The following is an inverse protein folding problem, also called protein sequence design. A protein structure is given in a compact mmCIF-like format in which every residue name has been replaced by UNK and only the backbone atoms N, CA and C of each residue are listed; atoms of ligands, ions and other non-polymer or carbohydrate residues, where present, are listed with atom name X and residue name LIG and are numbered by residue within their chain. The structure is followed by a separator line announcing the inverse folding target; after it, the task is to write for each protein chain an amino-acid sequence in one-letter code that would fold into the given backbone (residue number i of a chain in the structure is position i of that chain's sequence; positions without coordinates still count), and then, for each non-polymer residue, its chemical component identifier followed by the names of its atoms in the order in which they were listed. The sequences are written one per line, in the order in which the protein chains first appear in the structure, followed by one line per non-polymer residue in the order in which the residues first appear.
data_IF_105058396716
#
_entry.id   IF_105058396716
#
_cell.length_a   1.000
_cell.length_b   1.000
_cell.length_c   1.000
_cell.angle_alpha   90.00
_cell.angle_beta   90.00
_cell.angle_gamma   90.00
#
_symmetry.space_group_name_H-M   'P 1'
#
loop_
_entity.id
_entity.type
_entity.pdbx_description
1 polymer ?
#
# COMPACT_ATOMS: atom_id res chain seq x y z
N UNK A 1 10.33 -7.37 -28.26
CA UNK A 1 9.46 -6.65 -27.75
C UNK A 1 9.34 -5.35 -26.36
N UNK A 2 10.27 -4.70 -26.09
CA UNK A 2 10.95 -4.31 -24.81
C UNK A 2 10.40 -2.98 -24.83
N UNK A 3 9.88 -2.94 -23.50
CA UNK A 3 9.52 -1.42 -22.72
C UNK A 3 7.92 -1.22 -23.12
N UNK A 4 7.15 -1.51 -22.16
CA UNK A 4 5.47 -0.92 -22.26
C UNK A 4 5.48 -0.54 -20.85
N UNK A 5 5.67 -1.11 -19.66
CA UNK A 5 5.79 -1.38 -17.92
C UNK A 5 6.06 0.32 -17.66
N UNK A 6 7.09 1.27 -18.46
CA UNK A 6 7.34 2.73 -17.57
C UNK A 6 6.01 3.79 -17.54
N UNK A 7 5.52 3.41 -17.89
CA UNK A 7 4.03 4.80 -17.81
C UNK A 7 3.71 5.06 -16.39
N UNK A 8 3.89 4.58 -15.53
CA UNK A 8 3.60 4.94 -14.39
C UNK A 8 4.31 5.77 -12.92
N UNK A 9 5.46 6.22 -13.44
CA UNK A 9 6.47 7.29 -12.44
C UNK A 9 6.85 8.41 -13.59
N UNK A 10 5.63 9.32 -13.75
CA UNK A 10 6.41 10.63 -14.13
C UNK A 10 7.11 11.01 -13.15
N UNK A 11 6.54 11.15 -12.10
CA UNK A 11 7.00 11.82 -10.82
C UNK A 11 7.20 11.17 -9.26
N UNK A 12 8.36 11.25 -8.71
CA UNK A 12 8.77 10.14 -7.63
C UNK A 12 8.42 11.60 -6.42
N UNK A 13 7.96 10.90 -4.75
CA UNK A 13 8.15 11.91 -3.69
C UNK A 13 9.41 11.19 -3.84
N UNK A 14 10.26 11.92 -2.61
CA UNK A 14 11.61 11.71 -2.11
C UNK A 14 11.40 10.59 -1.26
N UNK A 15 10.97 9.61 -0.49
CA UNK A 15 10.10 8.54 -0.48
C UNK A 15 10.61 7.42 -1.14
N UNK A 16 9.66 8.12 -2.17
CA UNK A 16 9.27 6.90 -3.13
C UNK A 16 10.69 6.45 -4.00
N UNK A 17 11.62 7.81 -4.57
CA UNK A 17 12.29 7.57 -4.84
C UNK A 17 13.82 6.80 -4.24
N UNK A 18 13.84 7.30 -2.64
CA UNK A 18 14.59 6.61 -2.10
C UNK A 18 14.21 5.04 -2.48
N UNK A 19 13.02 4.56 -2.11
CA UNK A 19 12.56 2.88 -2.18
C UNK A 19 13.18 2.52 -3.33
N UNK A 20 12.69 3.16 -4.23
CA UNK A 20 12.52 2.78 -5.79
C UNK A 20 13.85 2.39 -5.86
N UNK A 21 15.02 3.13 -5.60
CA UNK A 21 16.84 2.73 -6.21
C UNK A 21 17.27 2.28 -4.83
N UNK A 22 16.76 1.83 -3.81
CA UNK A 22 17.57 0.96 -2.82
C UNK A 22 18.43 2.36 -2.00
N UNK A 23 17.76 3.61 -2.00
CA UNK A 23 18.88 4.52 -1.54
C UNK A 23 18.11 5.22 -0.26
N UNK A 24 19.12 5.44 0.68
CA UNK A 24 18.38 6.49 1.69
C UNK A 24 18.66 7.88 1.53
N UNK A 25 16.92 7.85 1.96
CA UNK A 25 16.37 9.07 2.18
C UNK A 25 17.34 10.47 1.76
N UNK A 26 18.44 10.15 2.80
CA UNK A 26 19.64 11.37 2.49
C UNK A 26 20.81 11.50 1.77
N UNK A 27 20.38 10.74 0.70
CA UNK A 27 21.44 10.50 -0.56
C UNK A 27 20.39 11.31 -1.25
N UNK A 28 19.20 11.14 -1.48
CA UNK A 28 18.15 11.81 -2.81
C UNK A 28 18.49 13.11 -2.43
N UNK A 29 17.94 13.67 -1.14
CA UNK A 29 18.08 15.21 -0.35
C UNK A 29 19.32 15.54 -1.09
N UNK A 30 20.79 15.06 -0.45
CA UNK A 30 21.80 15.42 -0.92
C UNK A 30 21.64 16.15 -2.32
N UNK A 31 21.00 14.95 -3.39
CA UNK A 31 21.21 15.47 -4.77
C UNK A 31 20.64 16.38 -5.35
N UNK A 32 19.31 17.10 -4.27
CA UNK A 32 18.31 18.07 -4.21
C UNK A 32 19.72 19.65 -4.29
N UNK A 33 20.25 19.18 -2.81
CA UNK A 33 20.93 20.20 -2.10
C UNK A 33 21.75 20.38 -3.26
N UNK A 34 22.43 19.57 -3.96
CA UNK A 34 23.49 20.12 -5.06
C UNK A 34 23.15 20.29 -5.97
N UNK A 35 21.95 20.44 -6.47
CA UNK A 35 21.27 21.02 -7.29
C UNK A 35 20.99 20.13 -8.84
N UNK A 36 21.35 18.55 -8.16
CA UNK A 36 21.04 17.64 -9.31
C UNK A 36 19.55 16.92 -9.24
N UNK A 37 18.83 17.41 -8.78
CA UNK A 37 17.77 17.12 -8.59
C UNK A 37 16.83 18.17 -8.71
N UNK A 38 15.57 18.66 -8.90
CA UNK A 38 14.92 19.96 -8.78
C UNK A 38 13.55 18.72 -8.39
N UNK A 39 12.78 19.80 -7.37
CA UNK A 39 10.99 19.66 -7.52
C UNK A 39 10.56 20.27 -7.95
N UNK A 40 9.15 19.94 -7.83
CA UNK A 40 8.33 20.78 -8.49
C UNK A 40 7.75 21.60 -7.30
N UNK A 41 6.80 22.12 -7.48
CA UNK A 41 6.00 22.53 -6.77
C UNK A 41 5.24 21.55 -5.63
N UNK A 42 4.54 20.22 -6.20
CA UNK A 42 4.51 19.58 -5.04
C UNK A 42 5.44 18.85 -4.24
N UNK A 43 6.67 19.52 -4.39
CA UNK A 43 7.73 18.51 -4.23
C UNK A 43 8.21 17.00 -4.45
N UNK A 44 8.05 16.68 -5.71
CA UNK A 44 8.18 15.46 -6.49
C UNK A 44 9.51 15.73 -7.26
N UNK A 45 10.51 14.78 -7.45
CA UNK A 45 11.18 14.79 -8.49
C UNK A 45 11.09 14.09 -9.69
N UNK A 46 11.47 14.60 -10.76
CA UNK A 46 10.52 14.14 -12.08
C UNK A 46 11.95 12.49 -12.78
N UNK A 47 11.40 11.88 -12.77
CA UNK A 47 11.66 10.34 -13.19
C UNK A 47 12.87 10.14 -13.96
N UNK A 48 12.73 11.38 -15.18
CA UNK A 48 14.06 11.27 -15.97
C UNK A 48 15.54 11.98 -15.08
N UNK A 49 15.34 12.99 -13.77
CA UNK A 49 16.43 13.27 -13.17
C UNK A 49 17.05 11.99 -12.45
N UNK A 50 15.96 11.23 -12.03
CA UNK A 50 16.30 9.83 -11.06
C UNK A 50 16.92 8.94 -12.54
N UNK A 51 16.74 8.53 -13.55
CA UNK A 51 16.98 7.81 -14.47
C UNK A 51 18.56 7.80 -14.66
N UNK A 52 18.47 9.46 -15.11
CA UNK A 52 19.84 10.63 -15.63
C UNK A 52 20.93 9.76 -14.24
N UNK A 53 20.70 9.72 -13.11
CA UNK A 53 21.63 9.57 -12.36
C UNK A 53 21.65 8.30 -11.28
N UNK A 54 21.00 7.76 -11.47
CA UNK A 54 20.41 6.22 -10.88
C UNK A 54 20.36 4.87 -12.19
N UNK A 55 20.29 5.20 -13.16
CA UNK A 55 19.89 4.59 -14.42
C UNK A 55 18.19 3.69 -14.20
N UNK A 56 18.28 3.04 -15.20
CA UNK A 56 16.51 2.73 -15.21
C UNK A 56 16.19 1.63 -14.35
N UNK A 57 14.64 1.87 -13.69
CA UNK A 57 15.01 0.60 -12.39
C UNK A 57 14.18 -0.38 -13.34
N UNK A 58 15.25 -1.40 -13.02
CA UNK A 58 15.07 -2.81 -14.20
C UNK A 58 13.81 -3.78 -12.85
N UNK A 59 13.19 -3.52 -12.12
CA UNK A 59 12.52 -4.20 -11.22
C UNK A 59 10.86 -3.11 -10.67
N UNK A 60 10.06 -4.21 -10.87
CA UNK A 60 8.68 -3.47 -10.57
C UNK A 60 8.37 -3.00 -9.04
N UNK A 61 8.95 -2.03 -8.47
CA UNK A 61 8.42 -1.77 -7.04
C UNK A 61 6.52 -2.01 -6.59
N UNK A 62 5.92 -1.89 -8.07
CA UNK A 62 4.53 -2.57 -7.08
C UNK A 62 4.38 -4.05 -6.88
N UNK A 63 4.95 -4.71 -7.24
CA UNK A 63 4.47 -6.44 -6.50
C UNK A 63 4.85 -6.25 -5.49
N UNK A 64 5.81 -5.73 -4.65
CA UNK A 64 5.66 -6.44 -3.44
C UNK A 64 4.62 -5.44 -2.39
N UNK A 65 4.41 -4.37 -2.91
CA UNK A 65 3.27 -3.16 -2.29
C UNK A 65 1.89 -4.07 -2.81
N UNK A 66 1.31 -4.42 -3.73
CA UNK A 66 0.62 -4.50 -4.50
C UNK A 66 -0.03 -6.46 -3.93
N UNK A 67 1.03 -6.90 -3.42
CA UNK A 67 1.07 -8.35 -2.93
C UNK A 67 0.75 -7.86 -1.28
N UNK A 68 1.20 -6.96 -0.72
CA UNK A 68 1.44 -6.67 0.53
C UNK A 68 -0.45 -6.29 0.94
N UNK A 69 -1.27 -5.20 -0.16
CA UNK A 69 -2.43 -4.93 -0.10
C UNK A 69 -3.59 -5.87 -0.54
N UNK A 70 -2.87 -6.59 -1.11
CA UNK A 70 -4.01 -7.81 -1.46
C UNK A 70 -4.16 -8.63 -0.35
N UNK A 71 -3.27 -8.93 0.43
CA UNK A 71 -2.94 -9.85 2.01
C UNK A 71 -3.68 -8.71 3.27
N UNK A 72 -3.88 -7.55 2.69
CA UNK A 72 -4.28 -6.79 4.20
C UNK A 72 -5.79 -6.45 3.53
N UNK A 73 -6.40 -6.38 2.22
CA UNK A 73 -7.77 -6.79 2.16
C UNK A 73 -8.60 -8.12 2.05
N UNK A 74 -7.53 -9.54 2.17
CA UNK A 74 -7.69 -10.80 2.55
C UNK A 74 -8.43 -11.06 3.70
N UNK A 75 -7.51 -9.94 4.41
CA UNK A 75 -7.22 -10.57 6.08
C UNK A 75 -8.68 -9.50 6.82
N UNK A 76 -8.73 -8.23 6.33
CA UNK A 76 -10.07 -7.38 6.63
C UNK A 76 -11.17 -8.41 5.99
N UNK A 77 -11.04 -8.51 5.01
CA UNK A 77 -12.60 -9.62 4.55
C UNK A 77 -12.81 -11.18 5.72
N UNK A 78 -11.58 -11.65 6.07
CA UNK A 78 -11.69 -12.62 7.12
C UNK A 78 -12.68 -12.11 8.19
N UNK A 79 -12.17 -11.18 8.81
CA UNK A 79 -12.15 -10.72 9.91
C UNK A 79 -14.10 -10.05 9.99
N UNK A 80 -14.43 -9.61 9.08
CA UNK A 80 -15.45 -9.11 9.10
C UNK A 80 -16.31 -10.06 8.40
N UNK A 81 -16.31 -11.57 7.60
CA UNK A 81 -16.87 -12.96 8.13
C UNK A 81 -16.64 -13.32 9.46
N UNK A 82 -16.43 -13.59 10.16
CA UNK A 82 -16.09 -13.63 11.53
C UNK A 82 -16.87 -13.06 12.39
N UNK A 83 -16.89 -11.68 11.95
CA UNK A 83 -17.58 -10.40 12.93
C UNK A 83 -19.61 -10.42 12.72
N UNK A 84 -19.44 -11.01 11.44
CA UNK A 84 -21.22 -11.50 11.07
C UNK A 84 -21.08 -12.81 11.70
N UNK A 85 -20.36 -13.67 12.22
CA UNK A 85 -20.87 -15.10 12.39
C UNK A 85 -21.33 -15.07 13.96
N UNK A 86 -20.24 -14.11 14.65
CA UNK A 86 -20.35 -13.98 16.02
C UNK A 86 -21.57 -12.97 16.06
N UNK A 87 -21.81 -12.44 15.43
CA UNK A 87 -23.13 -11.33 15.60
C UNK A 87 -24.76 -12.03 15.65
N UNK A 88 -24.88 -13.04 14.23
CA UNK A 88 -25.72 -13.66 14.23
C UNK A 88 -26.15 -15.00 14.97
N UNK A 89 -24.44 -15.62 15.98
CA UNK A 89 -24.55 -16.47 16.63
C UNK A 89 -24.86 -15.91 17.90
N UNK A 90 -24.90 -15.04 18.30
CA UNK A 90 -24.93 -14.57 19.50
C UNK A 90 -26.22 -14.19 20.30
N UNK A 91 -27.02 -13.75 18.73
CA UNK A 91 -28.69 -13.23 18.68
C UNK A 91 -29.39 -14.50 18.72
N UNK A 92 -28.82 -15.53 17.69
CA UNK A 92 -29.48 -17.01 17.94
C UNK A 92 -29.67 -17.06 19.24
N UNK A 93 -28.54 -17.33 19.78
CA UNK A 93 -28.58 -18.05 21.40
C UNK A 93 -29.25 -17.14 22.16
N UNK A 94 -29.35 -15.92 22.32
CA UNK A 94 -30.35 -15.34 23.19
C UNK A 94 -31.56 -14.96 22.97
N UNK A 95 -32.41 -15.53 21.62
CA UNK A 95 -33.67 -15.61 21.30
C UNK A 95 -33.85 -16.96 21.78
N UNK A 96 -32.84 -17.95 21.68
CA UNK A 96 -32.95 -19.57 22.21
C UNK A 96 -33.48 -19.42 23.39
N UNK A 97 -32.56 -18.82 24.53
CA UNK A 97 -32.88 -19.16 25.69
C UNK A 97 -34.04 -17.73 26.13
N UNK A 98 -34.40 -17.01 26.08
CA UNK A 98 -35.71 -15.88 25.75
C UNK A 98 -36.87 -17.30 25.71
N UNK A 99 -37.09 -17.73 24.73
CA UNK A 99 -37.92 -18.66 24.64
C UNK A 99 -38.56 -19.99 25.72
N UNK A 100 -37.19 -20.49 25.54
CA UNK A 100 -37.20 -21.20 26.66
C UNK A 100 -37.37 -20.98 27.92
N UNK A 101 -37.56 -19.75 28.31
CA UNK A 101 -37.89 -19.41 29.50
C UNK A 101 -39.24 -18.70 29.95
N UNK A 102 -39.99 -18.82 28.54
CA UNK A 102 -41.36 -18.51 28.61
C UNK A 102 -42.69 -19.56 28.41
N UNK A 103 -41.90 -20.87 28.19
CA UNK A 103 -42.76 -22.29 27.74
C UNK A 103 -42.45 -22.71 29.11
N UNK A 104 -42.07 -22.30 31.00
CA UNK A 104 -41.48 -23.02 31.98
C UNK A 104 -42.64 -22.38 32.56
N UNK A 105 -43.09 -21.66 32.55
CA UNK A 105 -43.93 -21.14 33.26
C UNK A 105 -45.39 -20.93 33.32
#
# INVERSE_FOLDING_TARGET
MISQHHHFLKKLSISDAAIAYRKPRSTILKYIKSGDFELDYNNLIEYSQLVKKFGEINSPIRDERDQQIKKLKDEVMHLKKQLNFFKYTSISNKHRLLISHKDSI
#
